data_IF_024201117076
#
_entry.id   IF_024201117076
#
_cell.length_a   1.000
_cell.length_b   1.000
_cell.length_c   1.000
_cell.angle_alpha   90.00
_cell.angle_beta   90.00
_cell.angle_gamma   90.00
#
_symmetry.space_group_name_H-M   'P 1'
#
loop_
_entity.id
_entity.type
_entity.pdbx_description
1 polymer ?
#
# COMPACT_ATOMS: atom_id res chain seq x y z
N UNK A 1 24.38 1.71 -89.95
CA UNK A 1 24.18 3.44 -90.73
C UNK A 1 24.84 4.10 -89.48
N UNK A 2 25.78 5.12 -90.16
CA UNK A 2 26.55 6.42 -88.92
C UNK A 2 26.08 7.50 -88.29
N UNK A 3 26.78 7.42 -86.98
CA UNK A 3 27.79 8.35 -86.53
C UNK A 3 28.25 8.43 -85.00
N UNK A 4 29.13 8.36 -85.46
CA UNK A 4 30.04 8.82 -83.64
C UNK A 4 30.27 10.53 -84.14
N UNK A 5 30.03 11.84 -83.11
CA UNK A 5 30.38 12.85 -82.93
C UNK A 5 30.41 13.24 -80.92
N UNK A 6 31.66 13.47 -81.07
CA UNK A 6 31.81 14.30 -79.75
C UNK A 6 31.38 15.33 -79.58
N UNK A 7 31.49 15.32 -78.21
CA UNK A 7 31.62 16.54 -77.17
C UNK A 7 32.22 16.55 -75.90
N UNK A 8 32.98 17.55 -75.45
CA UNK A 8 33.54 16.97 -74.03
C UNK A 8 32.96 18.52 -73.40
N UNK A 9 32.52 18.40 -71.98
CA UNK A 9 32.98 18.72 -70.74
C UNK A 9 31.93 19.28 -69.70
N UNK A 10 32.65 18.97 -68.60
CA UNK A 10 32.35 19.47 -67.20
C UNK A 10 31.32 20.07 -66.55
N UNK A 11 31.27 20.03 -65.39
CA UNK A 11 30.66 20.34 -64.25
C UNK A 11 29.34 19.74 -63.57
N UNK A 12 28.74 19.21 -62.63
CA UNK A 12 28.98 19.56 -60.96
C UNK A 12 28.27 18.68 -60.43
N UNK A 13 28.59 18.23 -59.10
CA UNK A 13 28.48 17.56 -58.69
C UNK A 13 27.72 18.69 -57.26
N UNK A 14 26.50 18.77 -57.54
CA UNK A 14 25.25 19.49 -55.81
C UNK A 14 24.74 17.84 -55.38
N UNK A 15 24.58 18.10 -54.06
CA UNK A 15 24.54 17.30 -53.27
C UNK A 15 22.50 16.82 -53.42
N UNK A 16 21.89 15.33 -53.90
CA UNK A 16 20.87 15.08 -53.73
C UNK A 16 20.70 14.90 -52.09
N UNK A 17 19.80 16.38 -51.93
CA UNK A 17 18.58 15.96 -50.45
C UNK A 17 17.81 15.32 -50.94
N UNK A 18 17.72 14.10 -50.77
CA UNK A 18 16.62 13.23 -50.91
C UNK A 18 15.20 13.96 -49.89
N UNK A 19 14.02 14.49 -50.55
CA UNK A 19 12.73 14.77 -49.98
C UNK A 19 12.07 13.04 -49.64
N UNK A 20 11.94 13.13 -48.26
CA UNK A 20 11.78 12.24 -47.50
C UNK A 20 10.18 13.09 -47.75
N UNK A 21 8.89 12.03 -48.17
CA UNK A 21 7.46 12.77 -47.82
C UNK A 21 7.20 11.79 -46.46
N UNK A 22 7.52 12.99 -45.68
CA UNK A 22 6.40 12.69 -44.47
C UNK A 22 5.09 12.79 -45.00
N UNK A 23 4.17 11.73 -44.34
CA UNK A 23 2.73 11.63 -44.45
C UNK A 23 2.43 12.69 -43.15
N UNK A 24 1.99 13.76 -43.10
CA UNK A 24 1.57 14.82 -42.49
C UNK A 24 -0.20 13.83 -41.86
N UNK A 25 -0.14 13.03 -40.71
CA UNK A 25 -1.46 12.44 -39.99
C UNK A 25 -1.67 13.73 -39.33
N UNK A 26 -3.23 13.94 -39.67
CA UNK A 26 -3.90 15.27 -39.62
C UNK A 26 -3.98 15.32 -38.17
N UNK A 27 -3.72 16.42 -37.49
CA UNK A 27 -3.77 16.39 -36.11
C UNK A 27 -4.50 15.68 -34.92
N UNK A 28 -3.59 15.27 -34.03
CA UNK A 28 -4.11 14.94 -32.81
C UNK A 28 -4.37 16.02 -31.87
N UNK A 29 -5.68 16.78 -31.64
CA UNK A 29 -5.68 17.73 -30.98
C UNK A 29 -5.27 17.22 -29.55
N UNK A 30 -4.46 17.01 -29.10
CA UNK A 30 -4.45 16.91 -27.68
C UNK A 30 -5.41 16.86 -26.76
N UNK A 31 -6.56 16.40 -25.98
CA UNK A 31 -7.61 17.33 -24.85
C UNK A 31 -6.36 16.88 -24.05
N UNK A 32 -6.19 18.53 -23.41
CA UNK A 32 -5.15 18.35 -21.99
C UNK A 32 -5.85 17.33 -21.46
N UNK A 33 -7.31 17.56 -21.12
CA UNK A 33 -8.01 16.97 -19.98
C UNK A 33 -8.51 15.31 -20.32
N UNK A 34 -7.97 14.68 -20.06
CA UNK A 34 -8.34 13.12 -20.38
C UNK A 34 -8.47 12.95 -19.04
N UNK A 35 -8.45 13.24 -18.23
CA UNK A 35 -8.86 12.36 -16.83
C UNK A 35 -9.60 13.94 -15.69
N UNK A 36 -10.49 13.09 -15.00
CA UNK A 36 -11.03 13.93 -13.72
C UNK A 36 -11.14 13.02 -12.09
N UNK A 37 -10.41 14.47 -10.96
CA UNK A 37 -10.42 13.67 -9.46
C UNK A 37 -11.92 13.94 -9.07
N UNK A 38 -12.23 13.00 -8.79
CA UNK A 38 -13.42 13.22 -8.02
C UNK A 38 -13.25 12.85 -6.51
N UNK A 39 -13.68 14.34 -5.51
CA UNK A 39 -13.68 14.49 -4.25
C UNK A 39 -14.91 14.37 -3.59
N UNK A 40 -15.14 13.77 -2.59
CA UNK A 40 -16.56 13.71 -2.28
C UNK A 40 -15.81 13.46 -0.66
N UNK A 41 -16.29 14.77 0.26
CA UNK A 41 -16.47 14.70 1.64
C UNK A 41 -17.73 15.23 2.72
N UNK A 42 -17.42 15.47 3.55
CA UNK A 42 -18.10 16.25 4.34
C UNK A 42 -17.98 17.21 5.50
N UNK A 43 -18.20 18.02 5.82
CA UNK A 43 -18.16 19.25 6.78
C UNK A 43 -18.00 18.51 8.26
N UNK A 44 -18.14 17.84 8.81
CA UNK A 44 -18.37 17.34 9.70
C UNK A 44 -20.05 17.20 10.14
N UNK A 45 -20.79 16.73 9.02
CA UNK A 45 -21.93 16.42 9.19
C UNK A 45 -22.06 14.86 8.63
N UNK A 46 -23.11 13.89 8.97
CA UNK A 46 -23.37 12.19 8.28
C UNK A 46 -22.82 12.73 6.77
N UNK A 47 -21.85 12.19 6.04
CA UNK A 47 -22.34 12.31 4.27
C UNK A 47 -23.71 11.87 4.18
N UNK A 48 -23.65 12.84 2.96
CA UNK A 48 -24.73 11.87 1.92
C UNK A 48 -24.55 10.43 0.94
N UNK A 49 -25.09 9.52 1.57
CA UNK A 49 -25.23 8.36 1.42
C UNK A 49 -25.50 8.20 -0.40
N UNK A 50 -26.55 8.73 -0.53
CA UNK A 50 -27.22 8.94 -1.66
C UNK A 50 -26.81 9.70 -3.12
N UNK A 51 -25.59 10.84 -2.60
CA UNK A 51 -24.90 11.57 -3.16
C UNK A 51 -23.67 10.37 -3.92
N UNK A 52 -22.83 9.87 -3.16
CA UNK A 52 -22.10 8.71 -3.27
C UNK A 52 -22.57 7.59 -3.97
N UNK A 53 -23.42 7.08 -4.01
CA UNK A 53 -23.95 6.27 -4.74
C UNK A 53 -24.34 6.87 -6.36
N UNK A 54 -24.64 7.71 -5.86
CA UNK A 54 -24.94 8.16 -7.76
C UNK A 54 -23.70 8.47 -8.28
N UNK A 55 -22.65 8.85 -7.80
CA UNK A 55 -21.51 8.49 -8.21
C UNK A 55 -20.79 7.79 -8.55
N UNK A 56 -20.53 6.84 -7.56
CA UNK A 56 -20.46 5.04 -7.56
C UNK A 56 -21.51 4.70 -8.84
N UNK A 57 -22.45 5.12 -9.38
CA UNK A 57 -23.58 4.71 -11.00
C UNK A 57 -22.79 5.10 -11.85
N UNK A 58 -22.80 6.44 -11.76
CA UNK A 58 -21.95 6.78 -12.90
C UNK A 58 -20.75 6.69 -13.50
N UNK A 59 -19.77 6.08 -12.53
CA UNK A 59 -18.20 6.00 -12.51
C UNK A 59 -18.52 4.91 -13.90
N UNK A 60 -19.19 3.44 -12.66
CA UNK A 60 -19.67 2.32 -13.10
C UNK A 60 -20.32 1.80 -14.56
N UNK A 61 -21.02 3.08 -14.94
CA UNK A 61 -21.69 3.22 -16.54
C UNK A 61 -20.50 3.55 -17.21
N UNK A 62 -20.00 4.08 -16.90
CA UNK A 62 -19.12 5.12 -18.43
C UNK A 62 -18.14 3.92 -18.10
N UNK A 63 -17.74 3.16 -17.14
CA UNK A 63 -16.43 1.90 -17.12
C UNK A 63 -17.39 0.75 -18.11
N UNK A 64 -18.50 0.57 -17.63
CA UNK A 64 -19.14 -0.29 -18.66
C UNK A 64 -19.35 -0.30 -20.52
N UNK A 65 -19.29 1.08 -20.25
CA UNK A 65 -19.81 1.45 -21.80
C UNK A 65 -18.18 2.00 -22.33
N UNK A 66 -17.15 2.02 -21.72
CA UNK A 66 -15.64 2.17 -22.44
C UNK A 66 -15.40 3.59 -22.83
N UNK A 67 -16.44 4.48 -22.02
CA UNK A 67 -16.11 5.62 -21.55
C UNK A 67 -14.84 6.22 -20.50
N UNK A 68 -14.74 5.57 -19.33
CA UNK A 68 -13.31 5.65 -18.69
C UNK A 68 -13.16 4.11 -18.75
N UNK A 69 -11.98 3.85 -19.09
CA UNK A 69 -10.90 2.50 -19.02
C UNK A 69 -10.53 2.67 -17.03
N UNK A 70 -9.66 3.56 -16.75
CA UNK A 70 -9.04 3.73 -15.72
C UNK A 70 -10.04 4.23 -14.40
N UNK A 71 -9.92 3.67 -13.42
CA UNK A 71 -10.55 3.93 -12.27
C UNK A 71 -9.69 4.05 -10.76
N UNK A 72 -9.01 4.84 -10.22
CA UNK A 72 -7.90 5.17 -9.53
C UNK A 72 -8.33 5.37 -8.46
N UNK A 73 -9.02 4.88 -6.71
CA UNK A 73 -9.34 4.93 -5.61
C UNK A 73 -8.28 5.19 -4.74
N UNK A 74 -7.96 6.25 -4.44
CA UNK A 74 -7.32 7.00 -3.45
C UNK A 74 -7.46 6.55 -1.81
N UNK A 75 -8.67 7.21 -1.83
CA UNK A 75 -9.09 6.75 -0.23
C UNK A 75 -10.82 7.22 -0.58
N UNK A 76 -11.20 6.07 0.72
CA UNK A 76 -10.73 5.24 2.02
C UNK A 76 -10.51 4.02 1.16
N UNK A 77 -9.66 3.63 1.02
CA UNK A 77 -8.90 1.88 0.85
C UNK A 77 -8.96 1.11 2.51
N UNK A 78 -9.43 -0.54 2.20
CA UNK A 78 -9.62 -1.18 3.20
C UNK A 78 -8.29 -1.06 3.70
N UNK A 79 -8.36 -0.83 4.92
CA UNK A 79 -7.08 -0.94 5.97
C UNK A 79 -5.95 0.44 5.87
N UNK A 80 -6.51 1.46 5.09
CA UNK A 80 -5.57 2.71 5.34
C UNK A 80 -6.32 3.47 6.74
N UNK A 81 -5.48 4.35 7.08
CA UNK A 81 -5.29 5.49 8.10
C UNK A 81 -6.33 5.97 8.85
N UNK A 82 -7.58 6.11 7.91
CA UNK A 82 -8.43 7.13 8.19
C UNK A 82 -10.06 6.46 8.31
N UNK A 83 -10.75 6.38 9.40
CA UNK A 83 -11.97 6.19 9.71
C UNK A 83 -12.60 7.43 10.33
N UNK A 84 -13.32 8.34 9.21
CA UNK A 84 -14.24 9.20 9.45
C UNK A 84 -14.97 9.71 8.09
N UNK A 85 -16.06 9.58 8.19
CA UNK A 85 -17.02 9.53 7.94
C UNK A 85 -17.15 9.99 6.03
N UNK A 86 -16.58 8.34 5.31
CA UNK A 86 -17.60 7.92 3.94
C UNK A 86 -17.40 8.19 3.22
N UNK A 87 -16.33 9.35 2.69
CA UNK A 87 -16.18 10.09 1.79
C UNK A 87 -15.63 9.12 0.59
N UNK A 88 -14.94 9.95 -0.65
CA UNK A 88 -13.94 9.28 -2.12
C UNK A 88 -13.44 10.22 -2.49
N UNK A 89 -12.56 9.77 -2.51
CA UNK A 89 -11.28 10.78 -3.60
C UNK A 89 -11.10 9.12 -4.31
N UNK A 90 -10.71 10.08 -5.85
CA UNK A 90 -10.76 9.12 -6.80
C UNK A 90 -10.18 10.13 -8.24
N UNK A 91 -10.16 8.66 -9.28
CA UNK A 91 -10.08 10.19 -10.41
C UNK A 91 -10.45 8.60 -11.75
N UNK A 92 -10.84 9.69 -12.69
CA UNK A 92 -11.19 8.58 -13.52
C UNK A 92 -10.28 9.42 -15.09
N UNK A 93 -9.88 8.55 -15.72
CA UNK A 93 -9.36 8.53 -16.82
C UNK A 93 -10.28 8.09 -18.04
N UNK A 94 -10.35 8.85 -19.43
CA UNK A 94 -11.11 8.54 -20.56
C UNK A 94 -10.44 7.33 -21.30
N UNK A 95 -11.49 6.55 -21.46
CA UNK A 95 -10.70 5.06 -22.17
C UNK A 95 -10.33 5.38 -23.62
N UNK A 96 -9.35 4.76 -24.01
CA UNK A 96 -8.88 4.33 -24.79
C UNK A 96 -9.87 4.71 -26.29
N UNK A 97 -10.83 4.04 -26.80
CA UNK A 97 -12.24 4.44 -27.38
C UNK A 97 -12.90 4.93 -27.20
N UNK A 98 -13.02 6.32 -25.97
CA UNK A 98 -13.87 6.88 -26.02
C UNK A 98 -13.43 8.33 -26.84
N UNK A 99 -14.57 9.12 -27.39
CA UNK A 99 -13.96 10.48 -27.77
C UNK A 99 -14.09 11.64 -26.53
N UNK A 100 -13.85 12.03 -26.81
CA UNK A 100 -13.85 13.92 -26.32
C UNK A 100 -15.04 14.25 -25.74
N UNK A 101 -16.27 14.06 -26.84
CA UNK A 101 -17.67 14.55 -26.60
C UNK A 101 -18.61 13.66 -25.57
N UNK A 102 -17.97 11.99 -25.52
CA UNK A 102 -18.41 11.24 -24.47
C UNK A 102 -17.47 11.54 -23.03
N UNK A 103 -16.69 11.76 -22.66
CA UNK A 103 -15.89 11.62 -21.85
C UNK A 103 -16.16 13.15 -21.11
N UNK A 104 -16.29 14.24 -21.86
CA UNK A 104 -17.18 15.75 -21.65
C UNK A 104 -18.61 15.31 -20.69
N UNK A 105 -19.49 14.54 -21.32
CA UNK A 105 -20.98 14.11 -21.15
C UNK A 105 -20.77 13.85 -19.95
N UNK A 106 -19.67 12.81 -19.45
CA UNK A 106 -19.79 11.90 -18.44
C UNK A 106 -19.30 12.82 -17.15
N UNK A 107 -18.27 14.11 -17.16
CA UNK A 107 -17.84 14.65 -16.70
C UNK A 107 -18.85 16.04 -16.12
N UNK A 108 -19.58 16.82 -17.27
CA UNK A 108 -21.01 17.21 -16.83
C UNK A 108 -21.73 16.39 -16.07
N UNK A 109 -22.47 15.38 -16.83
CA UNK A 109 -23.18 14.16 -15.46
C UNK A 109 -22.45 14.49 -13.68
N UNK A 110 -21.29 14.29 -13.65
CA UNK A 110 -20.70 14.21 -12.40
C UNK A 110 -21.16 15.28 -11.74
N UNK A 111 -20.89 16.62 -12.50
CA UNK A 111 -21.06 18.18 -11.95
C UNK A 111 -22.54 18.25 -11.51
N UNK A 112 -23.62 17.41 -12.06
CA UNK A 112 -24.82 17.94 -11.95
C UNK A 112 -25.34 16.78 -10.78
N UNK A 113 -24.26 16.34 -10.15
CA UNK A 113 -24.75 15.57 -8.75
C UNK A 113 -24.72 17.06 -7.44
N UNK A 114 -25.40 16.89 -6.82
CA UNK A 114 -26.16 18.06 -5.87
C UNK A 114 -26.09 17.85 -4.84
N UNK A 115 -24.93 17.38 -3.93
CA UNK A 115 -25.03 16.51 -2.68
C UNK A 115 -25.96 17.25 -1.55
N UNK A 116 -26.60 16.92 -0.32
CA UNK A 116 -27.14 17.56 0.56
C UNK A 116 -26.25 18.19 1.09
N UNK A 117 -26.75 19.92 1.94
CA UNK A 117 -25.92 20.14 2.57
C UNK A 117 -25.08 20.08 3.85
N UNK A 118 -23.98 20.24 3.47
CA UNK A 118 -22.82 19.72 4.20
C UNK A 118 -21.74 18.05 3.49
N UNK A 119 -22.50 18.17 2.91
CA UNK A 119 -21.42 17.34 1.62
C UNK A 119 -21.42 18.04 0.87
N UNK A 120 -19.94 17.89 0.33
CA UNK A 120 -19.26 18.69 -1.02
C UNK A 120 -18.56 17.40 -1.82
N UNK A 121 -19.08 17.60 -2.94
CA UNK A 121 -18.77 17.08 -4.41
C UNK A 121 -17.27 18.23 -5.23
N UNK A 122 -16.20 17.76 -5.02
CA UNK A 122 -15.49 18.31 -6.50
C UNK A 122 -14.66 17.82 -7.21
N UNK A 123 -15.27 18.31 -8.68
CA UNK A 123 -14.95 17.48 -9.75
C UNK A 123 -13.59 18.11 -11.28
N UNK A 124 -13.05 18.25 -10.47
CA UNK A 124 -11.73 18.67 -11.26
C UNK A 124 -10.96 18.03 -12.36
N UNK A 125 -10.62 18.83 -13.62
CA UNK A 125 -10.15 18.01 -14.69
C UNK A 125 -8.68 18.21 -14.39
N UNK A 126 -7.98 17.31 -15.00
CA UNK A 126 -6.85 16.99 -15.34
C UNK A 126 -6.08 16.40 -16.41
N UNK A 127 -4.83 16.37 -16.56
CA UNK A 127 -3.82 15.54 -17.69
C UNK A 127 -4.33 13.63 -17.65
N UNK A 128 -4.09 13.40 -16.88
CA UNK A 128 -3.74 12.07 -16.36
C UNK A 128 -4.09 11.98 -14.59
N UNK A 129 -4.51 10.48 -14.62
CA UNK A 129 -4.87 10.28 -13.11
C UNK A 129 -3.57 9.88 -12.11
N UNK A 130 -3.39 10.59 -11.32
CA UNK A 130 -2.06 10.58 -10.80
C UNK A 130 -1.93 8.66 -10.51
N UNK A 131 -1.07 8.42 -10.98
CA UNK A 131 -0.57 7.18 -10.55
C UNK A 131 -0.61 6.47 -8.90
N UNK A 132 -1.20 5.86 -8.74
CA UNK A 132 -1.45 5.37 -7.35
C UNK A 132 -0.13 4.58 -7.59
N UNK A 133 0.74 5.21 -6.46
CA UNK A 133 2.61 4.99 -6.71
C UNK A 133 2.47 3.75 -6.13
N UNK A 134 2.22 2.77 -7.20
CA UNK A 134 2.67 1.06 -7.57
C UNK A 134 4.35 1.54 -7.47
N UNK A 135 4.87 1.66 -6.89
CA UNK A 135 6.50 1.28 -6.02
C UNK A 135 5.46 -0.16 -5.92
N UNK A 136 6.01 -1.04 -6.72
CA UNK A 136 5.37 -2.75 -6.20
C UNK A 136 5.63 -2.64 -4.32
N UNK A 137 5.25 -3.34 -3.66
CA UNK A 137 5.66 -3.42 -2.45
C UNK A 137 6.39 -3.82 -2.27
N UNK A 138 7.53 -3.12 -2.04
CA UNK A 138 9.12 -3.45 -2.26
C UNK A 138 9.05 -4.52 -1.70
N UNK A 139 9.81 -5.63 -1.81
CA UNK A 139 9.53 -7.23 -0.89
C UNK A 139 10.87 -6.67 0.29
N UNK A 140 10.62 -6.72 1.08
CA UNK A 140 11.56 -6.88 2.55
C UNK A 140 11.51 -7.84 2.86
N UNK A 141 12.60 -7.90 4.33
CA UNK A 141 13.29 -9.19 4.68
C UNK A 141 14.07 -10.01 4.08
N UNK A 142 13.26 -11.06 4.41
CA UNK A 142 14.12 -12.33 3.97
C UNK A 142 15.64 -12.72 4.67
N UNK A 143 16.56 -13.62 3.60
CA UNK A 143 17.54 -13.98 4.33
C UNK A 143 18.78 -12.92 3.89
N UNK A 144 17.87 -11.96 3.49
CA UNK A 144 19.31 -10.77 3.18
C UNK A 144 18.70 -9.75 4.24
N UNK A 145 18.14 -9.56 4.26
CA UNK A 145 17.26 -8.19 5.25
C UNK A 145 17.05 -7.34 4.67
N UNK A 146 16.37 -7.23 3.65
CA UNK A 146 15.84 -5.88 2.77
C UNK A 146 15.03 -4.81 3.15
N UNK A 147 15.54 -3.91 3.47
CA UNK A 147 15.21 -2.85 4.29
C UNK A 147 13.71 -1.96 3.07
N UNK A 148 13.18 -1.39 3.46
CA UNK A 148 12.23 -0.67 3.19
C UNK A 148 12.95 0.76 2.15
N UNK A 149 12.75 1.21 1.20
CA UNK A 149 14.18 1.91 0.20
C UNK A 149 13.50 3.38 1.29
N UNK A 150 12.17 4.06 2.11
CA UNK A 150 11.38 5.17 1.58
C UNK A 150 11.42 4.78 3.61
N UNK A 151 12.28 6.13 4.27
CA UNK A 151 12.46 5.91 5.77
C UNK A 151 10.75 6.10 6.47
N UNK A 152 9.51 6.30 5.89
CA UNK A 152 8.37 5.98 6.25
C UNK A 152 7.43 5.23 5.80
N UNK A 153 8.29 4.19 5.16
CA UNK A 153 7.75 2.60 5.35
C UNK A 153 8.27 2.19 6.63
N UNK A 154 7.63 0.88 6.48
CA UNK A 154 8.08 -0.44 7.60
C UNK A 154 8.05 -1.69 6.73
N UNK A 155 8.43 -2.54 7.31
CA UNK A 155 8.38 -4.32 6.56
C UNK A 155 7.49 -4.74 7.18
N UNK A 156 6.10 -4.67 6.67
CA UNK A 156 4.83 -6.11 6.92
C UNK A 156 5.51 -6.91 6.75
N UNK A 157 5.66 -8.29 7.97
CA UNK A 157 5.88 -9.56 7.20
C UNK A 157 4.29 -10.09 7.39
N UNK A 158 3.31 -9.52 8.24
CA UNK A 158 2.15 -9.96 8.27
C UNK A 158 2.18 -10.85 9.37
N UNK A 159 1.22 -11.25 10.01
CA UNK A 159 1.03 -11.89 11.51
C UNK A 159 1.79 -13.19 11.59
N UNK A 160 2.55 -13.50 12.76
CA UNK A 160 2.86 -14.71 13.25
C UNK A 160 4.43 -14.69 12.26
N UNK A 161 5.30 -14.20 11.56
CA UNK A 161 6.11 -14.92 10.65
C UNK A 161 7.17 -14.10 10.97
N UNK A 162 7.50 -13.30 12.51
CA UNK A 162 8.80 -12.39 12.28
C UNK A 162 9.49 -13.38 13.14
N UNK A 163 9.27 -14.44 13.80
CA UNK A 163 10.29 -15.85 14.03
C UNK A 163 10.56 -16.62 12.96
N UNK A 164 10.79 -16.30 11.54
CA UNK A 164 11.19 -16.99 10.64
C UNK A 164 12.15 -16.21 10.19
N UNK A 165 13.44 -17.17 10.50
CA UNK A 165 14.77 -15.80 9.46
C UNK A 165 14.54 -15.63 8.73
N UNK A 166 13.99 -16.33 7.77
CA UNK A 166 13.53 -15.83 6.25
C UNK A 166 12.57 -15.05 5.75
N UNK A 167 12.08 -14.04 6.77
CA UNK A 167 10.35 -14.02 6.71
C UNK A 167 10.60 -12.82 5.86
N UNK A 168 9.91 -13.50 4.42
CA UNK A 168 9.74 -11.98 3.67
C UNK A 168 8.39 -11.20 4.16
N UNK A 169 7.90 -9.73 3.80
CA UNK A 169 6.95 -8.74 3.93
C UNK A 169 7.24 -7.96 2.71
N UNK A 170 5.87 -6.91 2.70
CA UNK A 170 5.92 -5.70 2.30
C UNK A 170 5.94 -4.62 2.55
N UNK A 171 6.27 -3.91 1.97
CA UNK A 171 7.00 -2.29 2.30
C UNK A 171 5.07 -1.24 2.71
N UNK A 172 5.03 -1.15 3.53
CA UNK A 172 3.88 -0.51 3.80
C UNK A 172 4.49 1.05 4.60
N UNK A 173 3.15 2.06 4.43
CA UNK A 173 4.04 3.29 5.03
C UNK A 173 3.11 3.31 5.99
N UNK A 174 4.19 3.95 6.76
CA UNK A 174 3.96 4.03 8.52
C UNK A 174 2.66 4.96 8.68
N UNK A 175 1.99 4.85 9.51
CA UNK A 175 0.62 5.78 9.75
C UNK A 175 0.92 7.11 10.29
N UNK A 176 0.90 8.03 10.12
CA UNK A 176 0.83 9.45 11.14
C UNK A 176 -0.08 9.31 12.07
N UNK A 177 -0.96 9.59 11.90
CA UNK A 177 -2.30 9.23 12.94
C UNK A 177 -2.59 8.21 13.22
N UNK A 178 -3.33 7.48 14.47
CA UNK A 178 -3.57 6.19 15.05
C UNK A 178 -4.93 6.29 15.96
N UNK A 179 -6.21 5.79 15.82
CA UNK A 179 -6.80 6.14 17.26
C UNK A 179 -6.40 5.61 18.34
N UNK A 180 -7.25 5.45 19.62
CA UNK A 180 -6.64 5.34 20.84
C UNK A 180 -7.56 4.80 21.29
N UNK A 181 -7.85 3.86 20.82
CA UNK A 181 -8.67 2.31 21.36
C UNK A 181 -7.76 1.56 21.32
N UNK A 182 -7.86 0.55 22.71
CA UNK A 182 -6.72 -0.17 23.28
C UNK A 182 -7.29 -1.56 22.02
N UNK A 183 -6.91 -2.02 21.15
CA UNK A 183 -7.03 -3.39 21.19
C UNK A 183 -4.97 -3.93 20.77
N UNK A 184 -4.54 -4.55 22.06
CA UNK A 184 -3.26 -4.74 22.28
C UNK A 184 -2.50 -6.03 20.77
N UNK A 185 -1.42 -5.44 20.52
CA UNK A 185 -0.92 -6.23 19.94
C UNK A 185 0.83 -6.70 20.09
N UNK A 186 1.04 -7.77 19.90
CA UNK A 186 2.67 -8.05 20.35
C UNK A 186 3.07 -7.71 19.18
N UNK A 187 4.58 -6.94 19.18
CA UNK A 187 5.47 -6.42 18.14
C UNK A 187 6.26 -7.68 17.98
N UNK A 188 6.72 -7.67 16.43
CA UNK A 188 7.84 -8.58 16.14
C UNK A 188 8.96 -8.03 17.26
N UNK A 189 9.80 -6.62 17.25
CA UNK A 189 10.48 -6.68 18.64
C UNK A 189 9.99 -6.63 20.37
N UNK A 190 8.78 -7.44 20.26
CA UNK A 190 8.57 -8.18 21.49
C UNK A 190 8.42 -6.75 22.39
N UNK A 191 7.60 -6.11 22.03
CA UNK A 191 7.12 -4.87 22.61
C UNK A 191 5.77 -5.17 22.64
N UNK A 192 4.75 -4.60 23.47
CA UNK A 192 3.31 -4.20 23.40
C UNK A 192 2.99 -3.16 22.82
N UNK A 193 1.63 -2.81 22.06
CA UNK A 193 0.93 -1.63 21.26
C UNK A 193 -0.41 -1.61 21.65
N UNK A 194 -0.40 -0.92 21.79
CA UNK A 194 -2.15 -0.09 22.35
C UNK A 194 -3.21 -0.95 21.29
N UNK A 195 -2.74 -0.66 19.79
CA UNK A 195 -3.17 -1.45 19.06
C UNK A 195 -2.17 -1.56 17.81
N UNK A 196 -2.55 -2.06 16.40
CA UNK A 196 -1.98 -2.68 15.44
C UNK A 196 -1.72 -0.72 14.77
N UNK A 197 -2.51 -0.49 14.88
CA UNK A 197 -1.89 1.14 13.91
C UNK A 197 -0.69 1.56 14.62
N UNK A 198 -0.73 1.72 15.78
CA UNK A 198 0.43 2.73 16.93
C UNK A 198 1.51 1.43 16.63
N UNK A 199 1.62 0.16 16.50
CA UNK A 199 3.03 -0.70 15.78
C UNK A 199 3.18 0.04 14.67
N UNK A 200 2.22 -0.56 13.48
CA UNK A 200 2.99 0.24 12.20
C UNK A 200 3.41 1.63 12.34
N UNK A 201 2.92 2.59 13.53
CA UNK A 201 3.55 4.03 13.08
C UNK A 201 4.80 4.28 13.83
N UNK A 202 5.01 3.03 15.00
CA UNK A 202 6.50 3.01 15.39
C UNK A 202 7.43 1.82 14.32
N UNK A 203 6.72 1.30 12.99
CA UNK A 203 7.19 0.68 11.94
C UNK A 203 7.84 -0.74 12.21
N UNK A 204 6.99 -1.29 13.29
CA UNK A 204 7.00 -3.01 13.75
C UNK A 204 5.58 -3.59 13.19
N UNK A 205 6.22 -4.95 12.63
CA UNK A 205 4.88 -5.74 12.24
C UNK A 205 4.88 -6.20 13.48
N UNK A 206 3.64 -6.90 13.21
CA UNK A 206 2.49 -7.38 14.59
C UNK A 206 2.78 -8.94 14.17
N UNK A 207 3.46 -9.09 15.54
CA UNK A 207 4.07 -10.99 15.67
C UNK A 207 2.40 -11.58 15.47
N UNK A 208 1.73 -11.19 17.21
CA UNK A 208 0.19 -11.57 17.75
C UNK A 208 -0.96 -10.86 18.11
N UNK A 209 -1.67 -11.42 18.19
CA UNK A 209 -3.19 -10.05 19.13
C UNK A 209 -3.03 -10.52 20.41
N UNK A 210 -3.55 -9.51 21.19
CA UNK A 210 -3.11 -9.27 22.52
C UNK A 210 -1.41 -8.65 23.12
N UNK A 211 -1.45 -8.40 24.42
CA UNK A 211 -0.33 -8.06 24.80
C UNK A 211 1.42 -9.36 24.97
N UNK A 212 2.16 -8.49 24.87
CA UNK A 212 3.33 -9.80 24.75
C UNK A 212 3.51 -10.63 25.95
N UNK A 213 3.88 -11.57 25.79
CA UNK A 213 3.57 -12.41 27.18
C UNK A 213 5.23 -12.22 27.60
N UNK A 214 5.08 -12.51 28.28
CA UNK A 214 6.70 -12.76 29.13
C UNK A 214 6.78 -13.76 29.04
N UNK A 215 8.64 -14.05 28.67
CA UNK A 215 9.01 -15.39 28.67
C UNK A 215 8.62 -16.03 29.65
N UNK A 216 8.14 -17.31 29.96
CA UNK A 216 7.93 -18.14 30.89
C UNK A 216 9.16 -18.33 31.56
N UNK A 217 9.20 -18.78 32.72
CA UNK A 217 10.55 -18.89 33.53
C UNK A 217 11.23 -20.68 33.39
N UNK A 218 12.45 -21.02 32.48
CA UNK A 218 12.76 -21.71 32.39
C UNK A 218 12.79 -23.10 33.52
N UNK A 219 12.05 -24.26 32.94
CA UNK A 219 12.24 -25.28 34.26
C UNK A 219 13.32 -25.95 34.20
N UNK A 220 13.59 -26.56 35.28
CA UNK A 220 14.84 -27.27 35.81
C UNK A 220 14.49 -28.30 36.71
N UNK A 221 15.36 -29.03 37.26
CA UNK A 221 15.15 -30.09 38.43
C UNK A 221 14.21 -31.22 37.99
N UNK A 222 13.29 -31.61 38.56
CA UNK A 222 12.54 -32.88 38.39
C UNK A 222 12.87 -33.91 38.27
N UNK A 223 12.58 -35.50 38.16
CA UNK A 223 12.52 -36.41 37.85
C UNK A 223 13.92 -36.68 36.07
N UNK A 224 13.90 -35.36 35.29
CA UNK A 224 14.44 -35.30 34.07
C UNK A 224 16.10 -35.11 34.93
N UNK A 225 15.94 -34.24 35.68
CA UNK A 225 17.30 -33.05 36.22
C UNK A 225 18.32 -32.54 35.23
N UNK A 226 16.84 -31.59 34.62
CA UNK A 226 17.22 -30.24 33.97
C UNK A 226 17.92 -29.83 34.53
N UNK A 227 19.13 -28.92 34.08
CA UNK A 227 19.83 -28.29 34.18
C UNK A 227 19.76 -26.72 33.37
N UNK A 228 19.92 -25.93 34.73
CA UNK A 228 20.13 -24.79 33.99
C UNK A 228 21.20 -24.06 33.06
N UNK A 229 20.78 -23.13 32.25
CA UNK A 229 21.96 -22.39 31.71
C UNK A 229 22.80 -22.13 32.11
N UNK A 230 24.15 -21.68 31.53
CA UNK A 230 25.17 -21.09 32.33
C UNK A 230 25.05 -19.73 32.77
N UNK A 231 25.19 -19.57 33.96
CA UNK A 231 25.22 -18.44 34.79
C UNK A 231 23.38 -18.03 35.69
N UNK A 232 22.66 -19.38 35.87
CA UNK A 232 21.59 -19.90 36.60
C UNK A 232 21.94 -20.56 37.67
N UNK A 233 20.82 -20.45 38.52
CA UNK A 233 20.74 -21.43 39.58
C UNK A 233 18.87 -22.35 39.55
N UNK A 234 18.90 -23.19 39.79
CA UNK A 234 17.65 -23.80 39.87
C UNK A 234 17.21 -23.75 41.15
N UNK A 235 16.33 -22.99 41.34
CA UNK A 235 15.20 -22.72 42.98
C UNK A 235 13.98 -23.40 42.81
N UNK A 236 13.73 -23.88 43.77
CA UNK A 236 12.34 -24.72 43.91
C UNK A 236 11.56 -23.90 43.93
N UNK A 237 10.54 -24.21 42.99
CA UNK A 237 9.54 -24.13 41.96
C UNK A 237 8.22 -23.12 43.26
N UNK A 238 7.93 -22.14 43.66
CA UNK A 238 7.37 -21.73 45.04
C UNK A 238 5.91 -22.04 44.39
N UNK A 239 5.38 -22.44 43.18
CA UNK A 239 4.24 -22.64 43.01
C UNK A 239 3.34 -23.92 43.18
N UNK A 240 4.58 -24.62 43.45
CA UNK A 240 4.63 -26.24 44.05
C UNK A 240 3.95 -26.54 45.23
N UNK A 241 4.07 -27.85 45.86
CA UNK A 241 3.96 -28.46 46.71
C UNK A 241 5.42 -29.54 47.32
N UNK A 242 6.19 -29.34 46.53
CA UNK A 242 7.20 -30.30 46.46
C UNK A 242 8.26 -29.72 47.23
N UNK A 243 8.94 -30.44 48.52
CA UNK A 243 9.47 -30.10 49.36
C UNK A 243 10.88 -30.37 49.30
N UNK A 244 11.94 -29.60 48.61
CA UNK A 244 13.51 -30.29 48.19
C UNK A 244 13.92 -31.03 49.28
N UNK A 245 13.50 -30.60 50.94
CA UNK A 245 14.09 -31.15 51.70
C UNK A 245 13.67 -32.58 52.34
N UNK A 246 12.20 -32.90 51.89
CA UNK A 246 11.07 -33.98 52.30
C UNK A 246 10.77 -34.86 51.68
N UNK A 247 10.85 -34.83 49.95
CA UNK A 247 10.25 -35.06 48.68
C UNK A 247 11.71 -35.85 47.74
N UNK A 248 12.95 -35.49 47.90
CA UNK A 248 14.12 -36.55 47.16
C UNK A 248 14.38 -35.16 46.24
N UNK A 249 15.56 -35.91 45.43
CA UNK A 249 16.37 -35.11 44.53
C UNK A 249 15.40 -34.85 42.70
N UNK A 250 13.70 -35.26 42.87
CA UNK A 250 12.98 -34.72 41.25
C UNK A 250 12.19 -33.81 41.97
N UNK A 251 12.13 -33.09 42.97
CA UNK A 251 11.31 -31.70 42.86
C UNK A 251 12.00 -30.35 41.19
N UNK A 252 10.92 -30.32 40.58
CA UNK A 252 11.02 -29.64 39.38
C UNK A 252 11.11 -28.14 39.76
N UNK A 253 11.38 -26.98 39.22
CA UNK A 253 12.07 -26.01 40.06
C UNK A 253 12.38 -24.65 38.83
N UNK A 254 12.50 -23.06 39.12
CA UNK A 254 12.82 -22.54 37.86
C UNK A 254 14.67 -22.26 37.95
N UNK A 255 14.76 -21.52 36.84
CA UNK A 255 16.12 -21.17 36.31
C UNK A 255 16.01 -19.58 36.65
N UNK A 256 16.67 -19.24 37.89
CA UNK A 256 16.91 -17.87 38.26
C UNK A 256 18.45 -17.38 38.10
N UNK A 257 18.45 -16.09 37.48
CA UNK A 257 19.96 -15.65 37.45
C UNK A 257 20.73 -15.50 38.67
N UNK A 258 22.13 -16.13 38.63
CA UNK A 258 22.80 -16.26 39.88
C UNK A 258 23.16 -15.04 40.62
#
# INVERSE_FOLDING_TARGET
MNKVNNLVLIAAILFYAGTALAEHREGHVDSPNRAVNITVGSTGVALDVAALRAIRKLVGQAISVDTVDTFSVYSPRVGGPVPIEGGLIACAEAGFASTPHNFTHFVDRLRDIRPKAGTFLNVELTDQCKAIDASMPLACGGIAGTACTDAKQYCDFGKGKCKMPDAQGMCKTKPTICTREFRPVCGCDGKTYGNACTAAAAGVSVEYEGECRKPEPQACGGIAGIRCPQGKTCVDDPADDCDPKRGGADCPGICEAR
#
